data_IF_173484282221
#
_entry.id   IF_173484282221
#
_cell.length_a   1.000
_cell.length_b   1.000
_cell.length_c   1.000
_cell.angle_alpha   90.00
_cell.angle_beta   90.00
_cell.angle_gamma   90.00
#
_symmetry.space_group_name_H-M   'P 1'
#
loop_
_entity.id
_entity.type
_entity.pdbx_description
1 polymer ?
#
# COMPACT_ATOMS: atom_id res chain seq x y z
N UNK A 1 11.62 32.81 37.68
CA UNK A 1 10.76 33.35 36.14
C UNK A 1 11.61 32.54 35.37
N UNK A 2 11.24 31.18 34.80
CA UNK A 2 11.60 30.50 33.89
C UNK A 2 11.39 30.91 32.48
N UNK A 3 12.52 30.98 31.53
CA UNK A 3 12.65 31.11 30.04
C UNK A 3 12.26 29.63 29.86
N UNK A 4 10.84 29.60 29.00
CA UNK A 4 10.78 28.70 28.44
C UNK A 4 11.61 28.26 27.02
N UNK A 5 12.27 27.36 26.55
CA UNK A 5 13.09 27.68 25.63
C UNK A 5 12.19 27.18 24.22
N UNK A 6 11.08 27.74 23.98
CA UNK A 6 10.30 26.90 22.70
C UNK A 6 9.94 28.36 21.98
N UNK A 7 10.41 28.70 20.50
CA UNK A 7 9.76 29.71 19.74
C UNK A 7 8.05 29.26 19.90
N UNK A 8 7.85 30.95 19.35
CA UNK A 8 5.89 30.86 19.55
C UNK A 8 5.49 29.71 18.54
N UNK A 9 4.42 29.59 18.26
CA UNK A 9 3.18 28.26 17.79
C UNK A 9 3.25 29.43 15.76
N UNK A 10 3.77 28.75 15.38
CA UNK A 10 3.61 29.21 13.80
C UNK A 10 2.11 28.74 13.36
N UNK A 11 1.32 29.71 13.70
CA UNK A 11 0.21 30.23 13.45
C UNK A 11 0.19 30.06 12.19
N UNK A 12 -0.10 29.56 11.22
CA UNK A 12 -0.64 30.54 10.02
C UNK A 12 -1.39 31.36 9.67
N UNK A 13 -1.00 32.64 9.93
CA UNK A 13 -1.77 33.53 9.66
C UNK A 13 -2.26 34.19 7.69
N UNK A 14 -1.36 33.46 7.24
CA UNK A 14 -2.00 33.58 5.61
C UNK A 14 -2.09 32.91 4.88
N UNK A 15 -3.42 32.88 4.53
CA UNK A 15 -3.47 31.75 3.23
C UNK A 15 -2.94 32.01 2.35
N UNK A 16 -2.23 33.05 1.93
CA UNK A 16 -1.53 32.99 0.85
C UNK A 16 0.30 32.19 0.89
N UNK A 17 0.30 32.21 2.05
CA UNK A 17 1.66 31.64 2.32
C UNK A 17 1.36 30.24 2.55
N UNK A 18 0.18 29.86 3.15
CA UNK A 18 0.27 28.17 2.77
C UNK A 18 -0.14 27.84 1.60
N UNK A 19 -1.20 28.71 0.39
CA UNK A 19 -0.72 28.98 -0.93
C UNK A 19 0.59 28.81 -1.83
N UNK A 20 1.81 29.25 -1.34
CA UNK A 20 2.55 29.21 -1.64
C UNK A 20 3.38 28.41 -1.36
N UNK A 21 3.32 28.23 -0.20
CA UNK A 21 4.46 26.70 0.20
C UNK A 21 3.73 25.07 -0.66
N UNK A 22 2.19 25.30 -0.44
CA UNK A 22 1.43 24.46 -0.99
C UNK A 22 1.75 24.35 -2.55
N UNK A 23 2.65 25.00 -3.47
CA UNK A 23 2.95 25.37 -5.12
C UNK A 23 3.71 24.59 -4.91
N UNK A 24 4.57 24.60 -4.11
CA UNK A 24 6.41 23.83 -3.84
C UNK A 24 6.14 22.71 -3.45
N UNK A 25 5.24 22.42 -3.14
CA UNK A 25 5.44 20.17 -2.62
C UNK A 25 5.18 19.71 -3.57
N UNK A 26 6.35 19.36 -3.86
CA UNK A 26 6.01 18.00 -4.90
C UNK A 26 6.23 16.78 -4.04
N UNK A 27 5.32 15.50 -4.76
CA UNK A 27 5.36 14.07 -3.96
C UNK A 27 6.39 13.35 -5.11
N UNK A 28 7.90 12.97 -4.57
CA UNK A 28 8.85 12.37 -4.96
C UNK A 28 8.48 10.89 -4.91
N UNK A 29 8.24 10.60 -3.68
CA UNK A 29 7.96 9.20 -3.42
C UNK A 29 7.22 8.69 -2.40
N UNK A 30 6.13 7.69 -3.01
CA UNK A 30 4.67 7.51 -1.61
C UNK A 30 5.20 5.84 -1.40
N UNK A 31 5.14 5.73 -0.12
CA UNK A 31 5.23 4.64 -0.02
C UNK A 31 3.78 4.28 1.36
N UNK A 32 2.90 2.96 0.23
CA UNK A 32 1.37 2.69 1.16
C UNK A 32 1.39 1.95 1.64
N UNK A 33 1.66 1.73 2.70
CA UNK A 33 1.43 0.29 3.72
C UNK A 33 0.25 0.28 4.47
N UNK A 34 -0.51 -0.79 3.37
CA UNK A 34 -1.41 -1.23 3.95
C UNK A 34 -1.66 -2.93 4.70
N UNK A 35 -1.92 -2.49 6.19
CA UNK A 35 -2.23 -4.02 6.48
C UNK A 35 -3.34 -4.51 6.75
N UNK A 36 -4.00 -5.42 5.56
CA UNK A 36 -4.84 -5.76 5.60
C UNK A 36 -5.28 -7.64 5.61
N UNK A 37 -4.74 -7.92 6.64
CA UNK A 37 -5.48 -9.74 6.81
C UNK A 37 -6.35 -10.53 5.92
N UNK A 38 -7.19 -9.42 5.44
CA UNK A 38 -8.54 -9.90 5.02
C UNK A 38 -8.38 -10.54 3.77
N UNK A 39 -7.87 -9.91 3.07
CA UNK A 39 -7.37 -10.16 1.75
C UNK A 39 -7.05 -11.61 1.05
N UNK A 40 -6.59 -12.17 2.11
CA UNK A 40 -6.23 -13.74 1.61
C UNK A 40 -7.60 -14.68 1.90
N UNK A 41 -8.15 -14.35 3.08
CA UNK A 41 -9.71 -14.81 3.49
C UNK A 41 -10.79 -14.64 2.24
N UNK A 42 -10.74 -13.36 1.70
CA UNK A 42 -11.10 -13.22 0.84
C UNK A 42 -11.34 -13.91 -0.79
N UNK A 43 -9.87 -14.06 -0.78
CA UNK A 43 -9.36 -14.57 -2.47
C UNK A 43 -9.66 -16.65 -1.96
N UNK A 44 -9.42 -16.77 -0.29
CA UNK A 44 -9.90 -18.18 -0.51
C UNK A 44 -11.27 -18.37 -0.79
N UNK A 45 -12.16 -17.63 -0.25
CA UNK A 45 -13.59 -17.82 0.00
C UNK A 45 -13.75 -18.23 -1.79
N UNK A 46 -13.02 -17.10 -2.28
CA UNK A 46 -13.69 -16.86 -3.63
C UNK A 46 -13.18 -18.00 -4.19
N UNK A 47 -11.94 -18.59 -4.13
CA UNK A 47 -11.22 -19.74 -4.70
C UNK A 47 -12.00 -21.28 -4.40
N UNK A 48 -12.45 -21.18 -2.94
CA UNK A 48 -13.37 -22.73 -2.43
C UNK A 48 -14.87 -22.31 -2.99
N UNK A 49 -15.50 -21.20 -3.55
CA UNK A 49 -16.20 -21.36 -3.84
C UNK A 49 -16.49 -21.87 -5.20
N UNK A 50 -15.77 -21.27 -6.51
CA UNK A 50 -15.50 -21.86 -7.47
C UNK A 50 -15.32 -23.31 -7.12
N UNK A 51 -14.85 -23.85 -6.64
CA UNK A 51 -14.23 -25.33 -6.43
C UNK A 51 -15.47 -25.96 -5.74
N UNK A 52 -16.64 -25.31 -5.03
CA UNK A 52 -17.15 -26.31 -4.33
C UNK A 52 -16.49 -26.93 -2.82
N UNK A 53 -15.45 -26.44 -2.42
CA UNK A 53 -15.04 -26.95 -1.12
C UNK A 53 -14.73 -25.81 0.17
N UNK A 54 -14.13 -26.49 0.76
CA UNK A 54 -13.94 -25.20 2.17
C UNK A 54 -12.77 -24.17 2.14
N UNK A 55 -12.97 -23.27 2.88
CA UNK A 55 -11.83 -22.52 2.83
C UNK A 55 -10.51 -22.92 3.45
N UNK A 56 -10.72 -23.80 4.25
CA UNK A 56 -9.64 -24.31 5.13
C UNK A 56 -9.22 -25.42 4.16
N UNK A 57 -10.25 -26.13 3.62
CA UNK A 57 -9.13 -27.17 2.48
C UNK A 57 -8.83 -26.04 1.29
N UNK A 58 -8.94 -25.05 0.56
CA UNK A 58 -8.51 -24.37 -0.48
C UNK A 58 -7.14 -23.61 0.18
N UNK A 59 -7.17 -23.31 1.44
CA UNK A 59 -5.66 -22.96 2.33
C UNK A 59 -4.53 -24.17 1.91
N UNK A 60 -5.16 -25.29 2.33
CA UNK A 60 -4.55 -26.27 2.52
C UNK A 60 -4.20 -26.68 0.97
N UNK A 61 -4.87 -26.67 -0.13
CA UNK A 61 -4.16 -27.26 -1.32
C UNK A 61 -3.59 -25.91 -2.26
N UNK A 62 -3.58 -24.77 -1.70
CA UNK A 62 -3.12 -23.37 -2.10
C UNK A 62 -1.75 -23.74 -1.31
N UNK A 63 -1.07 -24.08 -0.37
CA UNK A 63 0.10 -23.89 1.01
C UNK A 63 0.42 -25.57 -0.55
N UNK A 64 0.45 -26.30 -0.68
CA UNK A 64 0.67 -27.55 -0.89
C UNK A 64 1.12 -27.42 -2.37
N UNK A 65 0.22 -26.85 -3.37
CA UNK A 65 0.87 -26.27 -5.00
C UNK A 65 2.01 -25.24 -4.75
N UNK A 66 1.52 -24.43 -3.61
CA UNK A 66 3.09 -23.25 -4.02
C UNK A 66 4.36 -24.40 -3.67
N UNK A 67 4.05 -24.65 -2.18
CA UNK A 67 5.53 -26.06 -1.82
C UNK A 67 5.97 -26.67 -2.58
N UNK A 68 4.96 -27.43 -3.97
CA UNK A 68 5.20 -28.24 -4.99
C UNK A 68 6.22 -27.57 -6.04
N UNK A 69 5.62 -26.12 -6.53
CA UNK A 69 6.20 -25.29 -7.19
C UNK A 69 7.55 -24.31 -7.00
N UNK A 70 7.41 -24.21 -5.38
CA UNK A 70 9.05 -24.16 -4.88
C UNK A 70 10.10 -25.22 -5.31
N UNK A 71 9.41 -26.61 -4.89
CA UNK A 71 10.54 -27.45 -5.00
C UNK A 71 11.26 -28.00 -6.10
N UNK A 72 10.40 -27.29 -7.11
CA UNK A 72 10.31 -27.55 -8.89
C UNK A 72 10.85 -26.01 -9.35
N UNK A 73 11.14 -25.21 -8.81
CA UNK A 73 12.25 -23.81 -8.93
C UNK A 73 13.16 -24.31 -9.25
N UNK A 74 13.90 -23.61 -10.46
CA UNK A 74 15.53 -24.01 -10.40
C UNK A 74 16.25 -22.73 -10.30
N UNK A 75 14.86 -21.39 -10.51
CA UNK A 75 15.69 -20.24 -10.27
C UNK A 75 16.05 -19.96 -9.02
N UNK A 76 17.00 -19.42 -8.03
CA UNK A 76 17.39 -18.82 -6.57
C UNK A 76 15.99 -17.55 -6.48
N UNK A 77 15.97 -16.94 -7.68
CA UNK A 77 14.79 -15.63 -7.59
C UNK A 77 13.63 -16.43 -7.47
N UNK A 78 13.12 -17.30 -8.01
CA UNK A 78 11.84 -17.63 -8.49
C UNK A 78 11.60 -18.51 -6.89
N UNK A 79 12.46 -19.29 -6.67
CA UNK A 79 12.45 -20.16 -5.25
C UNK A 79 12.07 -19.04 -4.05
N UNK A 80 12.75 -17.69 -3.71
CA UNK A 80 12.80 -16.78 -3.06
C UNK A 80 11.36 -16.40 -2.98
N UNK A 81 10.83 -15.95 -4.02
CA UNK A 81 9.57 -15.19 -4.14
C UNK A 81 8.89 -16.30 -3.77
N UNK A 82 8.87 -17.86 -4.26
CA UNK A 82 7.59 -18.59 -3.74
C UNK A 82 8.23 -18.66 -2.00
N UNK A 83 9.19 -19.08 -1.41
CA UNK A 83 9.14 -18.82 -0.41
C UNK A 83 8.59 -17.70 0.76
N UNK A 84 8.77 -16.35 0.04
CA UNK A 84 7.67 -15.22 0.51
C UNK A 84 5.87 -15.18 0.52
N UNK A 85 5.85 -15.48 -0.79
CA UNK A 85 4.53 -16.08 -1.14
C UNK A 85 3.68 -16.77 -0.46
N UNK A 86 4.39 -18.11 0.23
CA UNK A 86 4.15 -18.80 1.25
C UNK A 86 4.12 -18.58 2.68
N UNK A 87 4.70 -17.80 3.07
CA UNK A 87 4.84 -16.76 4.46
C UNK A 87 3.69 -16.14 4.82
N UNK A 88 3.26 -15.24 3.14
CA UNK A 88 2.68 -14.38 3.14
C UNK A 88 1.42 -15.40 3.35
N UNK A 89 1.11 -16.43 2.65
CA UNK A 89 -0.39 -17.07 2.79
C UNK A 89 -0.45 -17.52 4.20
N UNK A 90 0.18 -18.08 4.72
CA UNK A 90 0.58 -19.06 5.89
C UNK A 90 0.63 -17.90 7.35
N UNK A 91 0.81 -16.59 7.13
CA UNK A 91 0.81 -15.42 7.69
C UNK A 91 0.46 -14.00 7.35
N UNK A 92 -0.69 -14.13 6.67
CA UNK A 92 -1.34 -12.61 5.62
C UNK A 92 -0.58 -11.29 6.79
N UNK A 93 0.13 -10.89 6.22
CA UNK A 93 1.16 -9.97 7.04
C UNK A 93 0.70 -8.32 5.98
N UNK A 94 1.10 -7.71 6.33
CA UNK A 94 1.58 -6.14 5.88
C UNK A 94 1.35 -5.88 3.94
N UNK A 95 0.71 -5.84 3.68
CA UNK A 95 1.03 -5.28 1.74
C UNK A 95 1.73 -3.85 1.80
N UNK A 96 2.82 -3.89 1.42
CA UNK A 96 3.39 -3.03 1.01
C UNK A 96 3.50 -2.18 -0.58
N UNK A 97 2.93 -1.12 -0.83
CA UNK A 97 2.91 -0.99 -1.84
C UNK A 97 3.77 0.62 -2.32
N UNK A 98 5.22 0.64 -2.46
CA UNK A 98 5.48 1.54 -2.93
C UNK A 98 5.62 2.33 -4.34
N UNK A 99 5.23 3.30 -4.87
CA UNK A 99 5.50 3.99 -5.86
C UNK A 99 6.48 5.01 -6.20
N UNK A 100 7.37 4.72 -7.21
CA UNK A 100 7.83 6.71 -7.54
C UNK A 100 7.39 6.85 -8.68
N UNK A 101 6.67 7.99 -8.21
CA UNK A 101 5.91 8.63 -9.57
C UNK A 101 7.06 8.79 -10.68
N UNK A 102 7.13 8.26 -11.65
CA UNK A 102 8.69 8.90 -13.10
C UNK A 102 8.46 9.83 -12.87
N UNK A 103 8.26 11.34 -12.82
CA UNK A 103 8.87 12.80 -12.11
C UNK A 103 8.14 13.17 -10.96
N UNK A 104 8.36 14.18 -9.88
CA UNK A 104 7.91 14.67 -9.37
C UNK A 104 6.72 15.02 -9.29
N UNK A 105 5.65 15.00 -8.73
CA UNK A 105 4.18 15.16 -8.75
C UNK A 105 3.88 16.56 -7.73
N UNK A 106 3.26 17.74 -8.33
CA UNK A 106 2.90 19.11 -7.46
C UNK A 106 1.58 18.44 -6.86
N UNK A 107 1.81 18.64 -5.59
CA UNK A 107 0.46 17.95 -4.95
C UNK A 107 -0.87 19.32 -4.50
N UNK A 108 -0.50 20.42 -5.04
CA UNK A 108 -1.59 21.21 -5.08
C UNK A 108 -2.21 21.66 -5.99
N UNK A 109 -1.43 20.88 -7.23
CA UNK A 109 -2.20 21.25 -8.38
C UNK A 109 -3.13 19.98 -8.90
N UNK A 110 -2.60 19.18 -8.31
CA UNK A 110 -3.53 17.76 -8.24
C UNK A 110 -5.08 17.87 -7.38
N UNK A 111 -4.55 18.31 -6.34
CA UNK A 111 -5.47 18.91 -5.12
C UNK A 111 -6.63 19.64 -5.82
N UNK A 112 -6.43 20.58 -6.64
CA UNK A 112 -7.43 21.65 -7.15
C UNK A 112 -7.73 20.77 -8.60
N UNK A 113 -7.40 20.22 -8.86
CA UNK A 113 -7.81 19.38 -10.58
C UNK A 113 -8.87 18.24 -9.69
N UNK A 114 -8.47 17.93 -9.23
CA UNK A 114 -9.44 17.04 -8.20
C UNK A 114 -10.74 17.69 -7.50
N UNK A 115 -10.39 18.46 -6.78
CA UNK A 115 -11.54 19.66 -6.43
C UNK A 115 -12.37 20.39 -7.45
N UNK A 116 -12.03 20.73 -8.96
CA UNK A 116 -12.55 21.46 -9.54
C UNK A 116 -13.13 20.93 -10.35
N UNK A 117 -13.07 19.57 -10.58
CA UNK A 117 -13.55 18.68 -11.87
C UNK A 117 -14.83 17.78 -10.88
N UNK A 118 -15.36 17.75 -10.11
CA UNK A 118 -16.77 17.32 -10.02
C UNK A 118 -17.95 18.87 -9.62
N UNK A 119 -17.43 19.67 -10.44
CA UNK A 119 -18.76 20.30 -10.42
C UNK A 119 -19.24 21.05 -11.94
N UNK A 120 -19.18 20.19 -13.03
CA UNK A 120 -19.31 20.67 -14.59
C UNK A 120 -19.61 19.34 -14.98
N UNK A 121 -20.47 18.33 -14.83
CA UNK A 121 -21.31 17.46 -15.17
C UNK A 121 -22.61 17.47 -15.02
#
# INVERSE_FOLDING_TARGET
MEESPFPPDHVFRDGAQLLSAGSQTTLVHASLAFRDKSLVSRLLKAYAADRNISEAEALVRVLRDLRAERDRARDPLEREALEALLRFVERPSEIRFAAEPVRPVPLLAMGLQFLGGRGLV
#
